data_IF_064446537293
#
_entry.id   IF_064446537293
#
_cell.length_a   1.000
_cell.length_b   1.000
_cell.length_c   1.000
_cell.angle_alpha   90.00
_cell.angle_beta   90.00
_cell.angle_gamma   90.00
#
_symmetry.space_group_name_H-M   'P 1'
#
loop_
_entity.id
_entity.type
_entity.pdbx_description
1 polymer ?
#
# COMPACT_ATOMS: atom_id res chain seq x y z
N UNK A 1 9.54 9.18 -19.46
CA UNK A 1 8.80 10.03 -19.91
C UNK A 1 9.16 10.70 -21.13
N UNK A 2 10.69 10.76 -21.27
CA UNK A 2 11.15 11.46 -22.59
C UNK A 2 10.85 10.97 -23.74
N UNK A 3 10.98 9.00 -23.64
CA UNK A 3 10.62 8.40 -24.86
C UNK A 3 8.94 8.59 -24.86
N UNK A 4 7.80 8.93 -24.46
CA UNK A 4 6.94 9.20 -24.39
C UNK A 4 6.49 10.31 -25.08
N UNK A 5 5.29 9.95 -26.34
CA UNK A 5 4.42 10.72 -27.09
C UNK A 5 4.35 12.22 -26.44
N UNK A 6 4.15 13.32 -26.91
CA UNK A 6 3.74 14.45 -26.30
C UNK A 6 2.10 14.20 -26.43
N UNK A 7 1.47 13.82 -27.13
CA UNK A 7 -0.11 13.88 -26.37
C UNK A 7 -0.01 12.85 -25.21
N UNK A 8 0.08 11.79 -24.88
CA UNK A 8 0.41 10.74 -23.86
C UNK A 8 0.80 11.67 -22.58
N UNK A 9 1.91 12.24 -22.90
CA UNK A 9 2.48 13.21 -21.48
C UNK A 9 2.02 14.50 -21.14
N UNK A 10 0.90 15.00 -22.13
CA UNK A 10 -0.61 15.83 -21.95
C UNK A 10 -1.35 15.37 -21.09
N UNK A 11 -1.98 14.33 -21.39
CA UNK A 11 -2.91 13.84 -20.97
C UNK A 11 -2.44 13.33 -19.79
N UNK A 12 -1.44 12.66 -18.99
CA UNK A 12 -0.37 12.52 -17.95
C UNK A 12 -0.60 13.48 -17.01
N UNK A 13 0.15 14.86 -17.81
CA UNK A 13 0.03 16.36 -16.66
C UNK A 13 -1.34 16.76 -16.55
N UNK A 14 -2.23 16.55 -17.42
CA UNK A 14 -3.82 17.03 -16.96
C UNK A 14 -3.92 15.97 -15.91
N UNK A 15 -3.90 14.92 -16.13
CA UNK A 15 -4.30 14.00 -14.95
C UNK A 15 -3.74 14.07 -13.68
N UNK A 16 -2.22 14.30 -13.59
CA UNK A 16 -2.26 14.85 -12.32
C UNK A 16 -2.84 15.82 -11.88
N UNK A 17 -2.65 17.33 -12.47
CA UNK A 17 -3.81 18.34 -11.75
C UNK A 17 -4.84 17.83 -11.59
N UNK A 18 -5.86 17.20 -12.38
CA UNK A 18 -7.10 16.55 -11.73
C UNK A 18 -6.94 16.10 -10.76
N UNK A 19 -6.20 15.42 -10.43
CA UNK A 19 -5.83 13.58 -9.30
C UNK A 19 -5.43 15.11 -8.37
N UNK A 20 -4.43 15.58 -8.58
CA UNK A 20 -3.73 16.31 -7.51
C UNK A 20 -4.62 17.12 -6.62
N UNK A 21 -5.77 17.66 -7.25
CA UNK A 21 -6.57 18.84 -7.51
C UNK A 21 -8.28 17.69 -6.44
N UNK A 22 -8.55 16.47 -6.72
CA UNK A 22 -9.04 15.85 -6.01
C UNK A 22 -8.73 15.71 -4.89
N UNK A 23 -7.08 15.07 -4.25
CA UNK A 23 -6.56 14.98 -3.06
C UNK A 23 -6.74 15.60 -2.29
N UNK A 24 -6.10 16.99 -2.45
CA UNK A 24 -6.42 18.55 -2.04
C UNK A 24 -7.51 18.63 -1.19
N UNK A 25 -8.53 19.20 -2.19
CA UNK A 25 -10.20 19.35 -2.11
C UNK A 25 -10.90 18.65 -1.93
N UNK A 26 -11.17 17.14 -2.34
CA UNK A 26 -12.01 16.50 -2.55
C UNK A 26 -11.81 15.45 -1.33
N UNK A 27 -10.92 14.60 -1.13
CA UNK A 27 -10.48 13.66 -0.38
C UNK A 27 -10.30 13.90 1.12
N UNK A 28 -10.37 15.02 1.46
CA UNK A 28 -9.61 14.83 2.89
C UNK A 28 -10.90 15.10 3.50
N UNK A 29 -12.33 15.41 2.79
CA UNK A 29 -13.42 15.59 3.28
C UNK A 29 -14.32 13.95 3.54
N UNK A 30 -13.97 13.37 2.09
CA UNK A 30 -14.66 11.71 2.11
C UNK A 30 -13.67 11.27 2.81
N UNK A 31 -12.19 10.95 3.51
CA UNK A 31 -11.94 10.69 4.74
C UNK A 31 -12.59 10.88 5.47
N UNK A 32 -12.60 12.55 6.22
CA UNK A 32 -13.60 12.73 7.80
C UNK A 32 -14.73 12.24 8.14
N UNK A 33 -15.34 12.17 6.87
CA UNK A 33 -16.54 11.87 6.39
C UNK A 33 -16.43 10.32 7.12
N UNK A 34 -15.75 9.80 6.49
CA UNK A 34 -15.73 7.86 6.72
C UNK A 34 -15.45 7.60 8.52
N UNK A 35 -14.52 8.32 8.12
CA UNK A 35 -13.89 8.58 10.07
C UNK A 35 -15.10 8.69 10.91
N UNK A 36 -16.00 10.03 10.73
CA UNK A 36 -16.70 10.17 11.73
C UNK A 36 -18.03 9.33 11.78
N UNK A 37 -18.07 8.48 10.75
CA UNK A 37 -19.39 6.93 10.57
C UNK A 37 -18.88 5.91 11.51
N UNK A 38 -17.32 5.97 11.00
CA UNK A 38 -16.59 4.10 11.67
C UNK A 38 -16.54 5.03 13.03
N UNK A 39 -16.08 5.77 13.71
CA UNK A 39 -15.99 6.39 15.08
C UNK A 39 -17.66 5.84 15.50
N UNK A 40 -18.23 6.87 15.18
CA UNK A 40 -20.03 6.88 15.60
C UNK A 40 -20.51 4.92 15.85
N UNK A 41 -20.32 3.97 14.68
CA UNK A 41 -20.44 2.89 14.56
C UNK A 41 -19.57 1.93 15.75
N UNK A 42 -18.23 2.61 15.93
CA UNK A 42 -17.92 2.07 17.07
C UNK A 42 -17.93 2.24 18.45
N UNK A 43 -18.22 3.68 18.46
CA UNK A 43 -18.64 3.82 19.60
C UNK A 43 -20.03 2.89 20.39
N UNK A 44 -21.10 2.24 19.37
CA UNK A 44 -22.33 1.80 19.68
C UNK A 44 -21.79 0.37 19.37
N UNK A 45 -20.59 -0.21 18.42
CA UNK A 45 -20.82 -1.46 18.65
C UNK A 45 -19.95 -1.83 20.31
N UNK A 46 -18.92 -0.83 20.68
CA UNK A 46 -17.87 -1.36 21.80
C UNK A 46 -18.74 -1.13 23.05
N UNK A 47 -19.73 -0.27 23.30
CA UNK A 47 -20.45 -0.57 24.31
C UNK A 47 -21.35 -2.14 24.55
N UNK A 48 -21.72 -2.63 23.39
CA UNK A 48 -21.96 -4.30 23.55
C UNK A 48 -20.86 -5.44 23.58
N UNK A 49 -19.57 -4.70 22.98
CA UNK A 49 -18.68 -5.17 22.59
C UNK A 49 -17.49 -4.46 23.02
N UNK A 50 -16.83 -4.73 23.75
CA UNK A 50 -15.74 -3.84 24.33
C UNK A 50 -14.43 -4.29 23.76
N UNK A 51 -14.17 -5.36 23.39
CA UNK A 51 -13.40 -5.98 22.21
C UNK A 51 -12.88 -4.91 21.25
N UNK A 52 -13.90 -4.17 20.64
CA UNK A 52 -13.79 -3.23 19.62
C UNK A 52 -13.18 -1.91 20.35
N UNK A 53 -13.36 -1.58 21.66
CA UNK A 53 -12.85 -0.26 21.97
C UNK A 53 -11.76 0.76 21.46
N UNK A 54 -10.58 -0.55 21.52
CA UNK A 54 -8.99 -0.17 20.91
C UNK A 54 -9.95 0.40 19.45
N UNK A 55 -10.22 0.24 18.70
CA UNK A 55 -10.80 0.79 17.15
C UNK A 55 -10.83 2.24 17.24
N UNK A 56 -11.44 2.73 18.15
CA UNK A 56 -11.76 4.25 18.04
C UNK A 56 -10.66 4.86 18.00
N UNK A 57 -9.76 4.65 18.99
CA UNK A 57 -8.53 5.44 19.33
C UNK A 57 -7.45 5.04 18.23
N UNK A 58 -7.05 4.01 17.27
CA UNK A 58 -6.30 3.74 16.46
C UNK A 58 -6.92 4.28 15.23
N UNK A 59 -8.73 4.58 14.81
CA UNK A 59 -8.87 5.17 13.37
C UNK A 59 -8.82 6.08 13.74
N UNK A 60 -8.73 6.89 14.75
CA UNK A 60 -9.07 8.55 14.95
C UNK A 60 -7.17 8.81 14.66
N UNK A 61 -6.21 8.01 14.47
CA UNK A 61 -5.45 8.53 14.16
C UNK A 61 -4.57 8.23 12.80
N UNK A 62 -5.01 6.93 12.37
CA UNK A 62 -4.80 5.74 10.86
C UNK A 62 -5.49 7.16 9.94
N UNK A 63 -6.64 7.36 9.84
CA UNK A 63 -7.70 8.25 9.16
C UNK A 63 -6.77 9.35 9.21
N UNK A 64 -6.84 9.84 10.05
CA UNK A 64 -5.83 11.61 9.51
C UNK A 64 -4.23 11.76 8.99
N UNK A 65 -3.43 10.80 9.45
CA UNK A 65 -2.74 10.36 8.86
C UNK A 65 -2.35 10.23 7.37
N UNK A 66 -3.22 9.23 7.14
CA UNK A 66 -3.68 8.84 5.74
C UNK A 66 -4.07 10.21 5.02
N UNK A 67 -4.87 10.72 5.32
CA UNK A 67 -4.98 12.19 4.94
C UNK A 67 -4.17 13.17 4.62
N UNK A 68 -3.34 13.12 5.61
CA UNK A 68 -2.10 14.07 5.49
C UNK A 68 -1.45 13.28 4.05
N UNK A 69 -0.82 12.29 4.40
CA UNK A 69 0.24 11.89 3.44
C UNK A 69 -0.57 11.62 2.04
N UNK A 70 -2.12 11.43 1.60
CA UNK A 70 -2.74 11.90 0.77
C UNK A 70 -2.56 13.26 0.06
N UNK A 71 -3.08 14.36 0.91
CA UNK A 71 -2.73 15.91 0.95
C UNK A 71 -1.58 15.99 0.19
N UNK A 72 -0.41 15.63 0.62
CA UNK A 72 0.89 15.81 0.53
C UNK A 72 1.19 15.48 -0.81
N UNK A 73 0.95 14.13 -1.13
CA UNK A 73 0.72 13.60 -2.43
C UNK A 73 0.07 14.21 -3.06
N UNK A 74 -0.85 14.80 -3.13
CA UNK A 74 -2.03 15.58 -4.44
C UNK A 74 -1.01 16.83 -4.14
N UNK A 75 -0.52 17.83 -3.83
CA UNK A 75 0.52 18.86 -3.72
C UNK A 75 1.53 18.54 -4.76
N UNK A 76 2.03 17.65 -4.57
CA UNK A 76 3.76 16.61 -5.10
C UNK A 76 2.95 16.26 -6.80
N UNK A 77 2.03 15.95 -7.10
CA UNK A 77 0.93 15.78 -7.95
C UNK A 77 0.84 16.89 -9.29
N UNK A 78 0.12 17.89 -8.19
CA UNK A 78 0.14 19.47 -9.03
C UNK A 78 1.44 20.14 -9.54
N UNK A 79 2.33 20.17 -8.48
CA UNK A 79 3.70 20.50 -8.93
C UNK A 79 4.67 19.76 -9.85
N UNK A 80 4.38 18.32 -9.83
CA UNK A 80 5.12 17.51 -11.47
C UNK A 80 4.02 17.96 -12.47
N UNK A 81 3.49 18.19 -12.88
CA UNK A 81 2.36 18.31 -13.79
C UNK A 81 2.75 18.78 -15.15
N UNK A 82 3.51 20.25 -14.97
CA UNK A 82 4.82 20.86 -15.92
C UNK A 82 5.86 19.85 -16.09
N UNK A 83 6.89 18.94 -14.90
CA UNK A 83 7.96 18.40 -15.12
C UNK A 83 7.36 17.10 -16.13
N UNK A 84 6.28 16.50 -15.89
CA UNK A 84 5.84 15.65 -16.70
C UNK A 84 5.53 15.87 -18.37
N UNK A 85 4.37 17.00 -18.34
CA UNK A 85 4.70 17.72 -19.96
C UNK A 85 5.80 17.94 -20.63
N UNK A 86 6.89 18.21 -19.65
CA UNK A 86 8.10 18.12 -20.10
C UNK A 86 9.17 16.67 -20.49
N UNK A 87 8.30 15.79 -19.90
CA UNK A 87 9.00 14.54 -20.14
C UNK A 87 10.21 14.31 -19.32
N UNK A 88 10.51 14.64 -18.23
CA UNK A 88 11.62 15.07 -16.99
C UNK A 88 11.53 13.02 -16.59
N UNK A 89 12.20 12.49 -16.73
CA UNK A 89 11.84 10.92 -16.14
C UNK A 89 12.18 10.76 -14.50
N UNK A 90 12.77 11.55 -14.19
CA UNK A 90 12.79 11.33 -12.22
C UNK A 90 11.26 11.93 -11.63
N UNK A 91 10.45 12.02 -12.91
CA UNK A 91 9.11 12.50 -12.39
C UNK A 91 8.00 10.97 -12.48
N UNK A 92 8.85 10.48 -12.88
CA UNK A 92 7.61 8.62 -13.13
C UNK A 92 7.90 7.78 -11.30
N UNK A 93 9.07 7.71 -10.63
CA UNK A 93 9.09 7.43 -9.76
C UNK A 93 8.08 7.97 -8.32
N UNK A 94 8.20 9.57 -9.08
CA UNK A 94 7.77 10.18 -7.37
C UNK A 94 5.95 10.10 -8.06
N UNK A 95 6.04 10.62 -9.03
CA UNK A 95 4.51 10.24 -9.09
C UNK A 95 3.61 9.24 -8.84
N UNK A 96 4.05 7.69 -9.04
CA UNK A 96 4.05 6.76 -9.00
C UNK A 96 3.84 6.42 -7.21
N UNK A 97 4.88 7.38 -6.50
CA UNK A 97 4.36 7.03 -5.35
C UNK A 97 3.73 7.70 -4.25
N UNK A 98 3.35 9.48 -4.94
CA UNK A 98 2.76 9.88 -4.47
C UNK A 98 1.13 9.61 -4.44
N UNK A 99 0.92 8.65 -5.92
CA UNK A 99 -0.42 8.12 -6.25
C UNK A 99 -0.90 6.73 -5.59
N UNK A 100 0.57 6.33 -5.04
CA UNK A 100 0.32 4.81 -4.19
C UNK A 100 -0.35 5.17 -3.16
N UNK A 101 -0.03 6.70 -2.26
CA UNK A 101 -1.07 6.85 -0.99
C UNK A 101 -2.23 7.04 -1.05
N UNK A 102 -3.28 7.78 -2.46
CA UNK A 102 -4.23 7.27 -2.19
C UNK A 102 -5.28 6.35 -2.76
N UNK A 103 -4.39 5.25 -3.31
CA UNK A 103 -4.23 3.88 -4.07
C UNK A 103 -4.46 3.01 -2.83
N UNK A 104 -3.53 2.56 -1.91
CA UNK A 104 -3.52 1.90 -1.15
C UNK A 104 -4.23 2.63 0.47
N UNK A 105 -3.64 3.28 0.94
CA UNK A 105 -4.33 4.44 1.70
C UNK A 105 -6.11 4.34 1.79
N UNK A 106 -7.25 5.00 0.66
CA UNK A 106 -8.40 4.56 0.45
C UNK A 106 -8.63 3.31 0.51
N UNK A 107 -7.87 2.10 0.18
CA UNK A 107 -8.82 0.76 0.38
C UNK A 107 -8.15 0.30 1.75
N UNK A 108 -7.18 0.42 2.53
CA UNK A 108 -7.21 0.52 4.24
C UNK A 108 -8.01 0.95 4.79
N UNK A 109 -8.24 2.29 4.29
CA UNK A 109 -9.53 2.57 5.15
C UNK A 109 -11.06 2.59 4.63
N UNK A 110 -11.03 1.69 3.77
CA UNK A 110 -12.39 0.98 3.33
C UNK A 110 -12.77 -0.14 4.33
N UNK A 111 -11.52 -0.88 5.30
CA UNK A 111 -11.76 -2.08 5.80
C UNK A 111 -12.66 -1.91 7.04
N UNK A 112 -12.73 -1.03 7.70
CA UNK A 112 -13.34 -0.59 8.81
C UNK A 112 -14.46 -0.49 8.91
N UNK A 113 -15.30 0.42 7.51
CA UNK A 113 -15.77 1.20 7.24
C UNK A 113 -17.22 -0.15 6.40
N UNK A 114 -16.94 -0.80 5.51
CA UNK A 114 -17.52 -2.31 5.68
C UNK A 114 -17.39 -3.13 6.80
N UNK A 115 -17.10 -3.05 7.34
CA UNK A 115 -16.82 -4.07 8.56
C UNK A 115 -18.24 -3.37 9.70
N UNK A 116 -18.41 -2.16 9.63
CA UNK A 116 -19.88 -1.27 10.51
C UNK A 116 -20.50 -0.49 10.04
N UNK A 117 -20.49 -0.64 8.89
CA UNK A 117 -21.18 0.34 8.68
C UNK A 117 -21.80 -0.08 6.53
N UNK A 118 -23.18 0.09 7.11
CA UNK A 118 -23.77 -0.26 5.63
C UNK A 118 -23.91 0.46 4.59
N UNK A 119 -24.25 -0.04 3.51
CA UNK A 119 -23.42 1.06 1.98
C UNK A 119 -22.35 1.13 1.40
N UNK A 120 -22.82 2.21 0.34
CA UNK A 120 -21.31 2.39 -0.23
C UNK A 120 -20.04 2.57 0.22
N UNK A 121 -18.87 1.86 0.10
CA UNK A 121 -17.81 2.51 0.88
C UNK A 121 -16.97 4.01 0.41
N UNK A 122 -17.01 4.98 1.12
CA UNK A 122 -16.56 6.38 0.49
C UNK A 122 -15.26 6.10 0.35
N UNK A 123 -13.83 5.68 1.08
CA UNK A 123 -12.71 5.59 0.97
C UNK A 123 -12.43 4.62 -0.23
N UNK A 124 -13.18 4.07 -1.20
CA UNK A 124 -13.44 3.33 -2.23
C UNK A 124 -13.02 4.35 -3.31
N UNK A 125 -13.95 5.12 -3.25
CA UNK A 125 -13.65 6.39 -4.43
C UNK A 125 -12.56 7.02 -4.35
N UNK A 126 -11.85 6.92 -3.31
CA UNK A 126 -10.19 7.58 -3.14
C UNK A 126 -9.33 6.83 -3.52
N UNK A 127 -9.39 5.72 -3.35
CA UNK A 127 -8.52 4.66 -3.77
C UNK A 127 -8.78 4.26 -5.39
N UNK A 128 -9.77 4.42 -6.11
CA UNK A 128 -10.27 4.35 -7.37
C UNK A 128 -9.54 5.48 -8.34
N UNK A 129 -10.05 7.00 -7.55
CA UNK A 129 -9.34 7.96 -8.23
C UNK A 129 -7.58 7.77 -8.28
N UNK A 130 -7.61 7.35 -7.21
CA UNK A 130 -5.40 6.60 -7.03
C UNK A 130 -5.26 6.11 -7.90
N UNK A 131 -5.56 4.82 -8.06
CA UNK A 131 -5.47 3.50 -8.70
C UNK A 131 -5.54 3.62 -10.56
N UNK A 132 -6.48 4.61 -10.79
CA UNK A 132 -6.75 5.21 -12.36
C UNK A 132 -5.74 6.10 -12.88
N UNK A 133 -4.98 7.06 -11.95
CA UNK A 133 -3.92 7.64 -12.31
C UNK A 133 -2.58 6.83 -11.99
N UNK A 134 -2.33 5.96 -11.26
CA UNK A 134 -1.44 5.28 -11.35
C UNK A 134 -1.18 4.38 -12.15
N UNK A 135 -2.22 3.46 -12.97
CA UNK A 135 -1.61 2.81 -13.66
C UNK A 135 -2.13 3.59 -15.30
N UNK A 136 -2.51 4.59 -15.31
CA UNK A 136 -2.34 5.65 -16.12
C UNK A 136 -0.65 5.89 -16.07
N UNK A 137 -0.18 6.26 -15.43
CA UNK A 137 1.43 6.82 -15.47
C UNK A 137 2.15 5.27 -15.91
N UNK A 138 1.73 4.04 -15.81
CA UNK A 138 2.43 3.16 -15.92
C UNK A 138 2.02 2.49 -17.53
N UNK A 139 0.89 2.52 -18.04
CA UNK A 139 0.14 2.07 -18.99
C UNK A 139 0.48 2.97 -20.36
N UNK A 140 0.32 4.49 -19.68
CA UNK A 140 0.66 5.50 -21.31
C UNK A 140 2.07 5.32 -21.35
N UNK A 141 3.19 5.03 -20.91
CA UNK A 141 4.50 5.56 -20.28
C UNK A 141 4.75 4.26 -21.85
N UNK A 142 5.61 4.99 -22.67
CA UNK A 142 6.43 4.46 -23.62
C UNK A 142 7.77 4.05 -23.40
N UNK A 143 7.60 2.28 -23.33
CA UNK A 143 8.79 1.55 -22.83
C UNK A 143 8.99 0.51 -23.45
N UNK A 144 9.95 -0.61 -23.20
CA UNK A 144 9.35 -1.67 -23.49
C UNK A 144 8.12 -2.54 -23.07
N UNK A 145 7.79 -3.65 -23.37
CA UNK A 145 6.54 -4.45 -22.97
C UNK A 145 6.91 -5.26 -21.26
N UNK A 146 7.99 -5.67 -21.59
CA UNK A 146 8.75 -6.32 -20.67
C UNK A 146 9.09 -5.64 -19.15
N UNK A 147 9.54 -4.14 -19.18
CA UNK A 147 9.30 -3.06 -18.28
C UNK A 147 7.99 -2.81 -17.75
N UNK A 148 7.21 -2.43 -18.50
CA UNK A 148 5.73 -2.06 -18.45
C UNK A 148 5.09 -2.88 -17.75
N UNK A 149 5.05 -4.02 -18.22
CA UNK A 149 4.72 -5.68 -17.31
C UNK A 149 5.31 -5.67 -16.34
N UNK A 150 6.50 -5.85 -16.00
CA UNK A 150 7.19 -5.85 -14.65
C UNK A 150 6.89 -5.02 -13.73
N UNK A 151 6.88 -3.91 -14.56
CA UNK A 151 6.30 -2.68 -12.86
C UNK A 151 4.67 -3.00 -13.15
N UNK A 152 4.29 -2.87 -13.83
CA UNK A 152 3.03 -2.48 -13.52
C UNK A 152 2.75 -3.59 -12.58
N UNK A 153 2.80 -4.68 -12.66
CA UNK A 153 2.45 -5.81 -12.17
C UNK A 153 3.56 -6.28 -10.23
N UNK A 154 4.68 -5.62 -10.36
CA UNK A 154 5.55 -5.53 -8.89
C UNK A 154 4.87 -4.02 -8.51
N UNK A 155 4.77 -2.84 -8.90
CA UNK A 155 4.22 -1.76 -8.38
C UNK A 155 2.87 -1.98 -7.74
N UNK A 156 1.93 -3.10 -8.89
CA UNK A 156 0.48 -2.82 -8.26
C UNK A 156 0.73 -4.19 -6.73
N UNK A 157 0.89 -5.47 -7.11
CA UNK A 157 1.28 -5.81 -6.43
C UNK A 157 1.72 -5.58 -4.57
N UNK A 158 2.97 -4.51 -5.02
CA UNK A 158 3.33 -4.02 -3.41
C UNK A 158 2.46 -2.91 -3.60
N UNK A 159 1.84 -2.33 -3.38
CA UNK A 159 0.67 -1.95 -3.25
C UNK A 159 -0.87 -2.30 -2.75
N UNK A 160 -1.20 -3.08 -3.03
CA UNK A 160 -2.22 -4.47 -2.57
C UNK A 160 -1.27 -4.88 -1.27
N UNK A 161 0.00 -5.53 -1.22
CA UNK A 161 0.51 -6.08 -0.29
C UNK A 161 0.70 -4.67 1.46
N UNK A 162 1.44 -3.40 0.69
CA UNK A 162 1.38 -2.11 1.59
C UNK A 162 -0.44 -2.06 2.21
N UNK A 163 -1.81 -2.53 1.35
CA UNK A 163 -3.02 -2.31 2.15
C UNK A 163 -2.88 -3.51 3.21
N UNK A 164 -2.92 -4.83 2.68
CA UNK A 164 -2.64 -5.56 3.55
C UNK A 164 -2.33 -5.58 4.94
N UNK A 165 -0.64 -5.43 4.78
CA UNK A 165 -0.31 -5.52 5.94
C UNK A 165 -0.66 -4.34 6.63
N UNK A 166 -0.91 -2.99 6.27
CA UNK A 166 -1.46 -2.27 7.34
C UNK A 166 -2.58 -2.42 7.97
N UNK A 167 -3.15 -3.06 7.45
CA UNK A 167 -4.62 -4.23 7.92
C UNK A 167 -4.54 -4.94 8.85
N UNK A 168 -3.57 -5.90 8.64
CA UNK A 168 -3.34 -7.05 9.42
C UNK A 168 -2.56 -6.35 10.53
N UNK A 169 -1.52 -5.60 10.45
CA UNK A 169 -0.99 -4.94 11.46
C UNK A 169 -1.80 -4.33 12.55
N UNK A 170 -2.86 -3.46 11.82
CA UNK A 170 -3.82 -2.09 12.82
C UNK A 170 -4.81 -3.20 13.32
N UNK A 171 -4.91 -4.90 12.67
CA UNK A 171 -6.02 -5.33 13.87
C UNK A 171 -5.18 -5.93 14.85
N UNK A 172 -3.90 -6.67 14.55
CA UNK A 172 -3.36 -7.23 15.58
C UNK A 172 -3.15 -6.19 16.53
N UNK A 173 -3.01 -5.22 16.37
CA UNK A 173 -2.53 -4.06 17.16
C UNK A 173 -4.07 -3.77 18.45
N UNK A 174 -5.49 -3.89 17.62
CA UNK A 174 -6.13 -3.82 17.63
C UNK A 174 -6.39 -4.30 19.13
N UNK A 175 -6.56 -5.72 18.70
CA UNK A 175 -6.81 -7.12 19.78
C UNK A 175 -5.74 -6.75 20.57
N UNK A 176 -4.00 -6.96 20.79
CA UNK A 176 -3.47 -6.57 21.41
C UNK A 176 -3.77 -5.75 22.77
N UNK A 177 -4.37 -3.78 22.23
CA UNK A 177 -5.21 -3.23 22.86
C UNK A 177 -6.05 -3.51 24.02
N UNK A 178 -6.89 -5.08 23.33
CA UNK A 178 -8.12 -5.22 24.27
C UNK A 178 -8.08 -6.65 24.94
N UNK A 179 -6.32 -7.05 24.97
CA UNK A 179 -6.27 -7.58 26.03
C UNK A 179 -6.49 -7.69 27.56
N UNK A 180 -6.72 -8.76 28.60
CA UNK A 180 -6.89 -8.83 29.32
C UNK A 180 -6.07 -8.53 30.54
N UNK A 181 -4.88 -9.09 30.41
CA UNK A 181 -3.76 -9.23 31.21
C UNK A 181 -2.63 -7.98 31.31
N UNK A 182 -3.33 -6.81 30.88
CA UNK A 182 -2.26 -5.68 30.34
C UNK A 182 -1.36 -5.12 31.65
N UNK A 183 -0.34 -4.83 31.98
CA UNK A 183 0.81 -4.61 30.92
C UNK A 183 1.36 -6.40 30.15
N UNK A 184 1.18 -7.70 30.69
CA UNK A 184 1.31 -8.71 30.25
C UNK A 184 1.31 -8.80 29.29
N UNK A 185 1.54 -10.23 28.60
CA UNK A 185 1.26 -10.91 27.30
C UNK A 185 1.60 -12.15 27.44
N UNK A 186 0.29 -12.79 28.49
CA UNK A 186 0.09 -13.98 29.01
C UNK A 186 -0.31 -14.99 27.40
N UNK A 187 0.45 -15.54 27.04
CA UNK A 187 0.15 -17.12 26.37
C UNK A 187 0.87 -16.67 24.80
N UNK A 188 1.24 -17.47 23.30
CA UNK A 188 1.67 -17.50 22.27
C UNK A 188 0.86 -16.91 21.59
N UNK A 189 -0.96 -17.01 21.80
CA UNK A 189 -1.26 -15.72 20.77
C UNK A 189 -1.03 -14.19 20.87
N UNK A 190 -0.84 -13.57 21.80
CA UNK A 190 -0.07 -12.49 22.12
C UNK A 190 1.19 -11.90 21.95
N UNK A 191 2.01 -13.29 21.93
CA UNK A 191 3.27 -13.18 21.51
C UNK A 191 3.24 -13.11 20.25
N UNK A 192 2.55 -13.54 19.48
CA UNK A 192 2.68 -13.72 18.04
C UNK A 192 1.96 -12.60 17.19
N UNK A 193 1.34 -11.94 17.94
CA UNK A 193 0.70 -10.71 17.75
C UNK A 193 1.09 -9.86 17.65
N UNK A 194 2.01 -9.44 18.86
CA UNK A 194 2.86 -8.47 19.30
C UNK A 194 4.35 -8.50 18.47
N UNK A 195 4.17 -9.10 17.95
CA UNK A 195 5.39 -9.70 16.80
C UNK A 195 5.13 -9.63 15.43
N UNK A 196 4.19 -9.97 14.99
CA UNK A 196 3.39 -9.51 13.82
C UNK A 196 2.99 -8.07 13.18
N UNK A 197 2.37 -8.06 14.50
CA UNK A 197 2.31 -6.13 13.88
C UNK A 197 3.23 -5.37 13.44
N UNK A 198 4.25 -5.06 14.35
CA UNK A 198 5.51 -4.28 13.98
C UNK A 198 6.32 -5.05 12.64
N UNK A 199 6.07 -6.07 12.21
CA UNK A 199 6.66 -6.74 10.97
C UNK A 199 5.55 -6.23 10.27
N UNK A 200 4.92 -6.20 9.82
CA UNK A 200 3.85 -5.79 8.63
C UNK A 200 3.90 -3.89 8.96
N UNK A 201 3.78 -3.65 9.86
CA UNK A 201 4.32 -1.89 9.13
C UNK A 201 5.42 -1.53 8.96
N UNK A 202 6.51 -2.27 9.23
CA UNK A 202 7.81 -2.02 8.80
C UNK A 202 7.97 -2.39 7.15
N UNK A 203 7.09 -3.81 6.61
CA UNK A 203 7.05 -3.78 5.05
C UNK A 203 6.09 -3.33 4.27
N UNK A 204 5.39 -2.58 5.03
CA UNK A 204 4.52 -1.45 4.34
C UNK A 204 5.49 -0.08 3.95
N UNK A 205 6.72 0.20 4.40
CA UNK A 205 7.36 1.34 4.74
C UNK A 205 8.32 0.62 3.51
N UNK A 206 8.77 -0.45 3.37
CA UNK A 206 9.73 -0.86 3.20
C UNK A 206 8.90 -1.20 1.24
N UNK A 207 7.85 -1.41 1.32
CA UNK A 207 6.84 -1.57 -0.08
C UNK A 207 6.95 -0.33 -0.63
N UNK A 208 6.40 0.83 0.22
CA UNK A 208 6.55 2.27 -0.79
C UNK A 208 7.90 2.49 -1.13
N UNK A 209 8.93 2.22 -0.62
CA UNK A 209 10.19 2.52 -0.69
C UNK A 209 10.85 2.07 -1.84
N UNK A 210 9.88 0.66 -2.13
CA UNK A 210 9.92 -0.55 -3.26
C UNK A 210 9.69 -0.19 -4.38
N UNK A 211 8.16 0.42 -4.27
CA UNK A 211 7.43 1.32 -5.09
C UNK A 211 8.20 2.55 -6.03
N UNK A 212 8.94 3.01 -5.01
CA UNK A 212 9.92 3.91 -5.29
C UNK A 212 10.92 3.86 -6.50
N UNK A 213 11.74 2.99 -5.62
CA UNK A 213 12.90 2.04 -6.48
C UNK A 213 12.89 1.64 -7.63
N UNK A 214 11.70 0.36 -7.70
CA UNK A 214 11.81 -0.10 -8.92
C UNK A 214 11.35 0.75 -9.86
N UNK A 215 10.34 1.70 -9.71
CA UNK A 215 9.81 2.71 -10.81
C UNK A 215 11.28 3.30 -11.41
N UNK A 216 12.69 3.03 -10.52
CA UNK A 216 13.59 4.11 -10.84
C UNK A 216 14.72 3.05 -11.77
N UNK A 217 14.07 1.91 -12.16
CA UNK A 217 14.75 0.56 -11.92
C UNK A 217 15.95 -0.10 -10.90
N UNK A 218 15.69 0.78 -9.77
CA UNK A 218 16.91 0.08 -8.56
C UNK A 218 17.26 -0.86 -8.70
N UNK A 219 18.38 -1.74 -8.63
CA UNK A 219 18.75 -2.95 -7.36
C UNK A 219 18.32 -3.13 -6.10
N UNK A 220 18.37 -1.91 -4.96
CA UNK A 220 17.75 -1.40 -4.50
C UNK A 220 16.64 -2.02 -3.93
N UNK A 221 15.18 -1.27 -4.95
CA UNK A 221 13.60 -1.59 -4.99
C UNK A 221 13.60 -2.94 -4.63
N UNK A 222 14.44 -3.73 -5.47
CA UNK A 222 13.78 -5.60 -5.79
C UNK A 222 14.22 -5.91 -4.41
N UNK A 223 15.40 -5.15 -4.00
CA UNK A 223 15.74 -5.59 -2.62
C UNK A 223 14.74 -5.42 -1.39
N UNK A 224 14.58 -4.46 -1.77
CA UNK A 224 13.20 -3.97 -0.47
C UNK A 224 11.82 -4.90 -0.61
N UNK A 225 11.63 -4.82 -2.18
CA UNK A 225 10.63 -5.71 -2.68
C UNK A 225 10.68 -6.95 -2.40
N UNK A 226 11.33 -7.50 -2.35
CA UNK A 226 12.06 -9.51 -1.90
C UNK A 226 12.09 -9.52 -0.41
N UNK A 227 12.60 -8.41 0.28
CA UNK A 227 12.70 -8.95 1.83
C UNK A 227 10.98 -8.58 2.12
N UNK A 228 10.31 -7.50 2.18
CA UNK A 228 8.95 -7.29 2.31
C UNK A 228 8.14 -8.26 2.09
N UNK A 229 8.17 -8.81 1.40
CA UNK A 229 7.18 -10.21 0.68
C UNK A 229 7.87 -11.62 1.85
N UNK A 230 9.21 -11.93 1.38
CA UNK A 230 9.61 -12.75 2.13
C UNK A 230 9.44 -12.96 3.74
N UNK A 231 9.47 -11.47 4.09
CA UNK A 231 9.36 -11.22 6.00
C UNK A 231 7.42 -11.28 6.22
N UNK A 232 6.65 -10.62 5.24
CA UNK A 232 5.14 -11.21 4.83
C UNK A 232 4.79 -12.52 5.11
N UNK A 233 5.75 -13.63 4.12
CA UNK A 233 5.28 -15.08 4.23
C UNK A 233 5.70 -15.71 5.59
N UNK A 234 6.90 -15.33 5.63
CA UNK A 234 7.53 -16.01 7.33
C UNK A 234 6.57 -15.43 8.40
N UNK A 235 5.78 -14.15 8.44
CA UNK A 235 4.49 -14.08 9.12
C UNK A 235 3.46 -14.43 9.17
N UNK A 236 2.60 -14.50 7.86
CA UNK A 236 1.50 -14.63 7.69
C UNK A 236 1.65 -15.89 8.12
N UNK A 237 2.38 -16.85 6.94
CA UNK A 237 1.39 -18.18 6.73
C UNK A 237 1.82 -18.52 8.11
N UNK A 238 2.59 -18.60 9.10
CA UNK A 238 2.63 -19.32 10.62
C UNK A 238 1.55 -18.73 11.40
N UNK A 239 1.35 -17.34 11.01
CA UNK A 239 0.29 -16.31 12.12
C UNK A 239 -1.21 -17.20 11.43
N UNK A 240 -1.25 -17.56 10.08
CA UNK A 240 -2.89 -18.35 9.94
C UNK A 240 -3.20 -19.72 10.22
N UNK A 241 -1.88 -20.67 10.51
CA UNK A 241 -1.63 -22.25 10.90
C UNK A 241 -2.00 -21.64 12.23
N UNK A 242 -1.46 -20.88 13.42
CA UNK A 242 -1.73 -20.87 14.47
C UNK A 242 -3.37 -20.37 15.13
N UNK A 243 -3.96 -19.44 14.55
CA UNK A 243 -5.04 -18.69 14.56
C UNK A 243 -5.86 -19.88 14.26
N UNK A 244 -5.85 -20.67 13.30
CA UNK A 244 -6.88 -21.76 12.71
C UNK A 244 -6.81 -22.89 13.72
N UNK A 245 -5.45 -23.91 13.71
CA UNK A 245 -5.53 -24.29 14.33
C UNK A 245 -5.55 -24.44 16.27
N UNK A 246 -4.63 -23.68 16.68
CA UNK A 246 -4.77 -23.96 18.21
C UNK A 246 -5.50 -22.21 18.36
N UNK A 247 -5.96 -21.56 18.27
CA UNK A 247 -6.63 -20.01 18.08
C UNK A 247 -8.42 -20.63 18.13
N UNK A 248 -8.61 -21.66 17.13
CA UNK A 248 -9.78 -22.13 16.75
C UNK A 248 -10.92 -20.82 16.04
N UNK A 249 -10.02 -19.88 15.77
CA UNK A 249 -10.23 -18.50 15.08
C UNK A 249 -11.36 -19.35 13.70
N UNK A 250 -12.12 -18.52 13.23
CA UNK A 250 -12.93 -18.74 11.87
C UNK A 250 -11.99 -17.56 10.50
N UNK A 251 -11.57 -16.36 11.09
CA UNK A 251 -11.02 -15.45 10.71
C UNK A 251 -9.70 -16.15 9.27
N UNK A 252 -10.34 -15.81 8.06
CA UNK A 252 -8.61 -16.06 6.79
C UNK A 252 -7.82 -14.83 6.71
N UNK A 253 -7.52 -13.66 7.81
CA UNK A 253 -7.34 -12.33 7.69
C UNK A 253 -5.94 -13.13 6.87
N UNK A 254 -4.57 -13.58 7.49
CA UNK A 254 -3.61 -13.58 6.73
C UNK A 254 -3.55 -14.55 5.31
N UNK A 255 -4.61 -15.18 4.99
CA UNK A 255 -4.43 -15.90 3.57
C UNK A 255 -4.54 -15.08 2.48
N UNK A 256 -5.84 -13.92 2.94
CA UNK A 256 -6.22 -12.91 1.68
C UNK A 256 -5.25 -12.20 1.41
N UNK A 257 -4.14 -12.42 1.67
CA UNK A 257 -2.52 -11.57 1.67
C UNK A 257 -1.89 -12.84 0.41
N UNK A 258 -2.16 -14.13 0.39
CA UNK A 258 -1.04 -15.29 -0.71
C UNK A 258 -1.25 -14.79 -1.85
N UNK A 259 -2.56 -14.43 -2.23
CA UNK A 259 -2.71 -14.21 -3.99
C UNK A 259 -1.51 -13.11 -4.50
N UNK A 260 -1.46 -12.38 -3.27
CA UNK A 260 -0.70 -10.92 -3.89
C UNK A 260 0.74 -10.97 -3.27
N UNK A 261 1.08 -12.09 -2.73
CA UNK A 261 2.24 -12.20 -1.91
C UNK A 261 2.90 -13.26 -3.16
N UNK A 262 2.36 -14.46 -3.64
CA UNK A 262 2.73 -14.66 -4.73
C UNK A 262 3.00 -14.17 -5.98
N UNK A 263 1.89 -13.73 -6.36
CA UNK A 263 2.14 -12.32 -7.43
C UNK A 263 3.70 -11.73 -7.21
N UNK A 264 3.77 -11.59 -6.54
CA UNK A 264 5.00 -10.18 -6.56
C UNK A 264 5.94 -11.43 -6.32
N UNK A 265 6.15 -12.10 -5.70
CA UNK A 265 7.68 -13.61 -5.48
C UNK A 265 7.42 -13.49 -7.48
N UNK A 266 6.55 -14.05 -7.87
CA UNK A 266 6.57 -14.70 -9.36
C UNK A 266 7.61 -13.10 -10.06
N UNK A 267 6.48 -12.25 -9.87
CA UNK A 267 7.14 -10.89 -10.97
C UNK A 267 8.62 -10.64 -10.52
N UNK A 268 9.02 -10.88 -9.03
CA UNK A 268 10.65 -10.47 -8.60
C UNK A 268 11.58 -11.61 -8.91
N UNK A 269 11.04 -12.49 -9.20
CA UNK A 269 11.79 -13.57 -9.02
C UNK A 269 12.05 -14.24 -10.80
N UNK A 270 10.68 -14.14 -11.49
CA UNK A 270 11.04 -14.33 -12.81
C UNK A 270 12.27 -13.77 -13.61
N UNK A 271 12.96 -14.68 -14.06
CA UNK A 271 14.44 -13.48 -15.01
C UNK A 271 13.93 -12.56 -16.00
N UNK A 272 12.83 -13.03 -16.64
CA UNK A 272 12.60 -11.78 -17.74
C UNK A 272 12.00 -10.37 -17.33
N UNK A 273 11.04 -10.39 -15.91
CA UNK A 273 10.87 -9.38 -14.93
C UNK A 273 11.98 -8.55 -14.29
N UNK A 274 12.40 -9.64 -13.90
CA UNK A 274 13.43 -9.17 -12.97
C UNK A 274 14.58 -8.09 -13.84
N UNK A 275 15.24 -8.57 -14.72
CA UNK A 275 16.21 -8.10 -16.07
C UNK A 275 15.39 -6.50 -16.42
N UNK A 276 13.98 -6.46 -16.84
CA UNK A 276 13.29 -5.65 -16.85
C UNK A 276 13.12 -4.52 -15.73
N UNK A 277 12.98 -4.99 -14.43
CA UNK A 277 12.72 -3.90 -13.42
C UNK A 277 14.28 -3.45 -12.70
N UNK A 278 15.34 -4.08 -12.65
CA UNK A 278 16.66 -3.86 -12.57
C UNK A 278 17.46 -3.10 -13.86
N UNK A 279 17.75 -1.95 -13.96
CA UNK A 279 18.65 -1.71 -15.02
C UNK A 279 20.31 -2.19 -14.59
N UNK A 280 20.45 -3.39 -15.28
CA UNK A 280 21.68 -4.14 -14.90
C UNK A 280 22.85 -2.96 -16.13
N UNK A 281 23.29 -2.10 -14.61
CA UNK A 281 24.77 -1.62 -15.04
C UNK A 281 25.85 -2.96 -15.47
N UNK A 282 25.75 -3.71 -15.92
CA UNK A 282 27.19 -4.87 -16.21
C UNK A 282 28.32 -4.10 -16.41
N UNK A 283 28.65 -3.17 -16.10
CA UNK A 283 29.70 -2.28 -16.71
C UNK A 283 31.17 -2.28 -15.95
N UNK A 284 30.85 -3.25 -14.36
CA UNK A 284 32.53 -2.52 -13.51
C UNK A 284 33.17 -3.95 -13.50
N UNK A 285 32.96 -5.32 -13.67
CA UNK A 285 33.30 -6.28 -13.10
C UNK A 285 34.18 -7.58 -14.65
N UNK A 286 33.71 -6.99 -15.78
CA UNK A 286 34.84 -7.81 -16.96
C UNK A 286 36.22 -7.08 -17.21
N UNK A 287 36.91 -6.08 -16.80
CA UNK A 287 38.06 -5.57 -17.19
C UNK A 287 38.74 -5.06 -16.23
N UNK A 288 39.03 -6.53 -15.47
CA UNK A 288 39.98 -7.16 -14.55
C UNK A 288 40.72 -8.55 -14.79
N UNK A 289 41.11 -8.66 -15.73
CA UNK A 289 42.52 -9.72 -16.75
C UNK A 289 43.70 -9.76 -15.29
#
# INVERSE_FOLDING_TARGET
MKATSQSKRLILSVLAVVVGAFMIAVAPFLIQTSLERVVAALVKISAEKPAYASGILLFSYIFPLYRGLIFIGGIVLILLARPIYTGEEWTYPVALLASAFPSAGGMLLFMPYVSFIDGYPVPMTVSMVGLAFFWSLILLRNVDKWIKWGQFLALTFSGMLSTHAVITGTGNLRTLLTRPDKPFYDGLGWWILSWSQPIQWICVILLFIAIYKIAERKHSGWWLGLISVTSLVAIDVPMQVIRLVIAKSTAWDYSYGLPMIIGLFFVLLHPKFKKALIHEEECCCKDKE
#
